data_IF_035314362179
#
_entry.id   IF_035314362179
#
_cell.length_a   1.000
_cell.length_b   1.000
_cell.length_c   1.000
_cell.angle_alpha   90.00
_cell.angle_beta   90.00
_cell.angle_gamma   90.00
#
_symmetry.space_group_name_H-M   'P 1'
#
loop_
_entity.id
_entity.type
_entity.pdbx_description
1 polymer ?
#
# COMPACT_ATOMS: atom_id res chain seq x y z
N UNK A 1 22.89 0.78 34.46
CA UNK A 1 23.18 1.12 33.53
C UNK A 1 22.52 0.11 31.93
N UNK A 2 21.48 -0.09 31.72
CA UNK A 2 20.93 -0.73 30.63
C UNK A 2 21.58 -0.70 29.22
N UNK A 3 22.20 -1.85 28.75
CA UNK A 3 22.88 -1.52 27.62
C UNK A 3 22.08 -1.09 26.57
N UNK A 4 23.27 -0.12 25.44
CA UNK A 4 22.33 0.50 24.25
C UNK A 4 22.13 -0.72 23.42
N UNK A 5 20.88 -0.97 23.12
CA UNK A 5 20.02 -1.68 22.15
C UNK A 5 20.82 -2.09 21.09
N UNK A 6 20.93 -0.39 20.38
CA UNK A 6 21.47 -0.38 18.85
C UNK A 6 22.75 -1.08 18.62
N UNK A 7 23.77 -1.34 19.97
CA UNK A 7 24.81 -2.63 20.14
C UNK A 7 24.75 -3.85 20.04
N UNK A 8 23.27 -4.24 19.97
CA UNK A 8 22.99 -5.46 19.80
C UNK A 8 23.26 -6.43 18.13
N UNK A 9 23.57 -7.18 17.65
CA UNK A 9 23.83 -7.31 16.14
C UNK A 9 22.09 -7.47 15.72
N UNK A 10 22.66 -7.69 14.19
CA UNK A 10 21.16 -7.06 13.28
C UNK A 10 20.81 -8.81 12.85
N UNK A 11 21.68 -9.87 13.43
CA UNK A 11 21.16 -10.87 13.59
C UNK A 11 20.03 -11.59 14.83
N UNK A 12 20.43 -10.47 15.72
CA UNK A 12 19.54 -10.92 16.75
C UNK A 12 18.42 -10.26 17.13
N UNK A 13 17.35 -11.10 16.18
CA UNK A 13 15.51 -10.58 16.56
C UNK A 13 15.41 -10.72 18.17
N UNK A 14 15.54 -9.69 18.38
CA UNK A 14 14.86 -9.39 19.77
C UNK A 14 13.52 -8.55 19.71
N UNK A 15 12.25 -8.94 19.29
CA UNK A 15 11.16 -8.22 19.53
C UNK A 15 10.74 -7.80 21.11
N UNK A 16 11.91 -6.84 21.78
CA UNK A 16 11.95 -6.36 22.62
C UNK A 16 11.08 -4.50 22.23
N UNK A 17 10.58 -4.58 22.95
CA UNK A 17 9.71 -2.94 22.63
C UNK A 17 10.59 -2.26 23.06
N UNK A 18 12.00 -2.26 23.28
CA UNK A 18 12.85 -1.07 23.61
C UNK A 18 13.50 -0.90 22.48
N UNK A 19 13.98 -1.92 21.80
CA UNK A 19 14.76 -1.94 20.57
C UNK A 19 14.25 -1.61 19.16
N UNK A 20 12.71 -1.95 19.12
CA UNK A 20 12.34 -1.21 18.31
C UNK A 20 11.73 0.06 18.74
N UNK A 21 11.61 0.82 19.82
CA UNK A 21 11.39 2.29 19.77
C UNK A 21 12.83 3.07 19.15
N UNK A 22 14.02 2.34 20.37
CA UNK A 22 14.85 3.14 19.65
C UNK A 22 15.37 3.25 18.65
N UNK A 23 15.18 2.06 17.61
CA UNK A 23 15.40 2.01 16.08
C UNK A 23 14.59 3.18 15.81
N UNK A 24 13.01 3.11 15.79
CA UNK A 24 11.95 3.89 14.98
C UNK A 24 12.45 5.52 15.65
N UNK A 25 12.97 5.54 17.06
CA UNK A 25 13.63 7.04 17.17
C UNK A 25 14.72 7.17 16.07
N UNK A 26 15.81 6.48 16.07
CA UNK A 26 16.88 6.93 15.68
C UNK A 26 16.65 6.70 14.20
N UNK A 27 15.81 6.51 13.72
CA UNK A 27 15.25 6.42 12.31
C UNK A 27 14.97 7.69 11.93
N UNK A 28 14.16 8.17 12.41
CA UNK A 28 13.45 9.19 12.02
C UNK A 28 13.35 10.71 13.09
N UNK A 29 14.72 10.62 13.71
CA UNK A 29 14.94 11.96 14.50
C UNK A 29 13.52 11.78 15.68
N UNK A 30 12.79 10.72 16.05
CA UNK A 30 12.05 11.29 17.07
C UNK A 30 13.13 10.82 18.38
N UNK A 31 12.39 11.31 19.22
CA UNK A 31 12.86 11.26 21.03
C UNK A 31 12.17 10.69 22.07
N UNK A 32 11.03 9.92 21.33
CA UNK A 32 10.37 9.48 22.45
C UNK A 32 10.64 8.46 23.31
N UNK A 33 10.20 8.70 25.00
CA UNK A 33 10.11 7.77 25.82
C UNK A 33 9.58 6.40 26.03
N UNK A 34 9.86 6.01 26.43
CA UNK A 34 9.14 4.36 26.93
C UNK A 34 7.60 4.62 26.69
N UNK A 35 7.44 5.56 27.75
CA UNK A 35 5.61 5.72 27.72
C UNK A 35 5.14 6.52 26.60
N UNK A 36 5.77 7.52 25.87
CA UNK A 36 4.94 7.81 24.75
C UNK A 36 5.18 7.27 23.35
N UNK A 37 5.96 6.52 23.31
CA UNK A 37 6.59 4.84 22.53
C UNK A 37 5.13 3.88 22.88
N UNK A 38 4.83 3.41 23.98
CA UNK A 38 3.93 2.67 24.39
C UNK A 38 2.38 3.48 23.10
N UNK A 39 2.17 4.42 23.35
CA UNK A 39 0.75 4.86 22.60
C UNK A 39 1.02 5.13 21.21
N UNK A 40 2.56 5.08 20.82
CA UNK A 40 2.60 4.99 18.81
C UNK A 40 2.83 3.62 18.74
N UNK A 41 2.91 2.89 19.07
CA UNK A 41 3.44 1.12 19.49
C UNK A 41 2.94 0.78 18.14
N UNK A 42 1.82 0.53 18.30
CA UNK A 42 0.58 -0.31 17.40
C UNK A 42 1.06 0.23 15.54
N UNK A 43 1.56 1.62 15.60
CA UNK A 43 1.30 2.40 14.61
C UNK A 43 3.11 2.25 13.58
N UNK A 44 3.83 1.70 14.62
CA UNK A 44 5.46 1.20 14.10
C UNK A 44 5.77 0.16 14.41
N UNK A 45 5.06 -1.08 15.08
CA UNK A 45 5.65 -2.09 15.37
C UNK A 45 4.86 -2.85 13.81
N UNK A 46 4.17 -2.18 13.33
CA UNK A 46 3.84 -3.39 11.51
C UNK A 46 5.35 -2.99 10.77
N UNK A 47 5.51 -1.80 10.63
CA UNK A 47 7.04 -0.96 10.05
C UNK A 47 8.26 -1.80 10.67
N UNK A 48 8.20 -2.28 11.76
CA UNK A 48 9.64 -2.91 12.65
C UNK A 48 9.20 -4.35 12.13
N UNK A 49 8.13 -5.07 12.04
CA UNK A 49 8.19 -6.26 11.80
C UNK A 49 7.67 -7.21 10.29
N UNK A 50 7.20 -6.24 9.49
CA UNK A 50 7.04 -6.04 8.23
C UNK A 50 8.06 -5.48 7.54
N UNK A 51 8.85 -4.31 7.65
CA UNK A 51 9.41 -3.67 6.85
C UNK A 51 11.63 -4.59 7.77
N UNK A 52 11.56 -3.94 8.82
CA UNK A 52 12.84 -3.44 9.44
C UNK A 52 13.51 -4.46 9.40
N UNK A 53 12.92 -5.99 10.43
CA UNK A 53 13.24 -7.20 10.64
C UNK A 53 13.64 -7.93 9.49
N UNK A 54 12.47 -8.03 8.32
CA UNK A 54 12.48 -8.41 7.28
C UNK A 54 13.43 -8.23 6.56
N UNK A 55 13.73 -6.56 6.17
CA UNK A 55 15.08 -6.18 5.45
C UNK A 55 16.65 -7.37 5.96
N UNK A 56 16.38 -6.68 7.26
CA UNK A 56 17.75 -7.23 8.03
C UNK A 56 18.16 -8.88 8.17
N UNK A 57 16.92 -9.58 8.02
CA UNK A 57 16.57 -10.74 8.06
C UNK A 57 17.54 -11.17 6.34
N UNK A 58 17.20 -10.63 5.56
CA UNK A 58 17.37 -10.90 3.85
C UNK A 58 18.67 -9.91 3.58
N UNK A 59 19.00 -8.87 4.47
CA UNK A 59 20.58 -8.54 4.18
C UNK A 59 21.61 -9.51 4.96
N UNK A 60 21.81 -10.16 5.71
CA UNK A 60 22.37 -10.89 6.69
C UNK A 60 22.11 -12.47 6.18
N UNK A 61 21.50 -12.82 4.86
CA UNK A 61 21.36 -13.85 4.79
C UNK A 61 21.95 -13.96 2.80
N UNK A 62 22.01 -14.97 2.33
CA UNK A 62 22.80 -15.56 1.10
C UNK A 62 24.05 -15.57 0.54
N UNK A 63 24.45 -15.42 -0.48
CA UNK A 63 26.05 -15.32 -0.78
C UNK A 63 26.88 -14.27 -0.38
N UNK A 64 25.90 -13.24 -0.33
CA UNK A 64 26.75 -11.63 0.03
C UNK A 64 26.13 -11.38 1.11
N UNK A 65 26.22 -11.98 1.94
CA UNK A 65 25.85 -11.59 3.48
C UNK A 65 26.56 -10.38 4.20
N UNK A 66 25.48 -9.43 4.70
CA UNK A 66 26.48 -8.21 5.51
C UNK A 66 27.19 -9.20 6.65
N UNK A 67 28.31 -8.68 6.93
CA UNK A 67 29.25 -9.43 8.19
C UNK A 67 28.11 -9.14 9.63
N UNK A 68 28.42 -9.27 10.55
CA UNK A 68 27.57 -9.14 11.69
C UNK A 68 27.79 -7.88 12.15
N UNK A 69 27.41 -6.77 11.22
CA UNK A 69 26.91 -5.36 12.02
C UNK A 69 25.69 -5.20 12.80
N UNK A 70 25.70 -4.62 13.75
CA UNK A 70 24.95 -3.76 15.11
C UNK A 70 23.65 -3.23 14.35
N UNK A 71 22.57 -2.67 14.68
CA UNK A 71 21.90 -1.75 14.54
C UNK A 71 22.17 -0.30 14.35
N UNK A 72 23.24 -0.43 15.15
CA UNK A 72 24.20 1.02 14.94
C UNK A 72 24.78 1.34 13.81
N UNK A 73 25.48 0.49 13.41
CA UNK A 73 26.58 0.45 11.99
C UNK A 73 25.54 1.04 10.74
N UNK A 74 24.22 -0.09 10.86
CA UNK A 74 23.32 0.90 9.88
C UNK A 74 22.87 1.89 10.02
N UNK A 75 22.39 1.90 11.14
CA UNK A 75 21.84 3.59 11.71
C UNK A 75 22.62 4.47 10.91
N UNK A 76 23.75 4.63 11.26
CA UNK A 76 25.46 5.16 10.75
C UNK A 76 25.26 5.64 9.52
N UNK A 77 24.99 4.31 8.57
CA UNK A 77 24.74 4.88 7.04
C UNK A 77 23.65 5.68 6.47
N UNK A 78 22.22 5.65 7.37
CA UNK A 78 21.25 5.83 7.50
C UNK A 78 21.21 7.52 7.70
N UNK A 79 22.13 7.89 8.77
CA UNK A 79 22.26 9.07 9.38
C UNK A 79 23.01 9.93 7.77
N UNK A 80 23.96 9.27 7.17
CA UNK A 80 24.47 9.08 6.11
C UNK A 80 24.19 10.00 5.14
N UNK A 81 22.90 9.22 4.96
CA UNK A 81 21.92 9.56 3.49
C UNK A 81 21.09 10.45 3.58
N UNK A 82 20.67 11.02 5.38
CA UNK A 82 19.83 11.92 6.05
C UNK A 82 20.44 13.18 5.93
N UNK A 83 22.00 13.31 6.19
CA UNK A 83 22.66 14.35 6.46
C UNK A 83 23.10 15.37 5.26
N UNK A 84 23.09 14.41 4.42
CA UNK A 84 24.09 15.18 2.67
C UNK A 84 23.54 14.77 1.58
N UNK A 85 23.88 15.61 0.85
CA UNK A 85 23.16 14.83 -0.64
C UNK A 85 24.11 14.16 -1.25
N UNK A 86 24.52 12.90 -0.66
CA UNK A 86 25.50 12.56 -1.38
C UNK A 86 25.04 11.63 -2.12
N UNK A 87 26.09 11.52 -3.33
CA UNK A 87 25.69 10.29 -4.44
C UNK A 87 25.80 9.01 -3.72
N UNK A 88 25.19 7.25 -3.85
CA UNK A 88 25.76 6.38 -3.63
C UNK A 88 27.27 5.74 -3.43
N UNK A 89 27.50 5.98 -4.40
CA UNK A 89 29.32 5.94 -4.50
C UNK A 89 29.66 6.62 -3.03
N UNK A 90 29.28 8.07 -2.70
CA UNK A 90 30.09 8.61 -1.72
C UNK A 90 29.78 8.16 -0.41
N UNK A 91 28.61 7.49 -0.12
CA UNK A 91 27.45 6.75 0.77
C UNK A 91 29.00 5.32 1.49
N UNK A 92 28.96 4.98 0.03
CA UNK A 92 29.93 3.70 0.12
C UNK A 92 30.91 3.74 0.50
N UNK A 93 32.03 5.13 0.56
CA UNK A 93 33.02 5.02 1.09
C UNK A 93 32.75 5.34 2.92
N UNK A 94 31.73 5.96 3.00
CA UNK A 94 31.68 6.22 4.35
C UNK A 94 31.14 5.25 5.46
N UNK A 95 30.76 4.16 4.63
CA UNK A 95 30.70 3.15 5.43
C UNK A 95 31.45 2.48 6.84
N UNK A 96 30.67 2.21 8.18
CA UNK A 96 31.69 2.02 9.14
C UNK A 96 32.29 0.37 8.60
N UNK A 97 34.32 0.22 8.91
CA UNK A 97 35.16 -0.81 8.41
C UNK A 97 34.99 -0.84 6.47
N UNK A 98 34.62 -0.04 6.34
CA UNK A 98 34.27 -0.41 4.62
C UNK A 98 35.94 -1.03 3.88
N UNK A 99 36.51 -0.86 4.60
CA UNK A 99 37.91 -1.86 4.10
C UNK A 99 37.99 -3.11 4.01
N UNK A 100 37.10 -4.09 5.09
CA UNK A 100 36.93 -4.77 4.98
C UNK A 100 36.01 -5.56 4.86
N UNK A 101 35.12 -5.28 3.98
CA UNK A 101 33.86 -5.50 3.04
C UNK A 101 33.88 -5.80 1.46
N UNK A 102 33.56 -7.08 0.56
CA UNK A 102 33.62 -6.48 -0.45
C UNK A 102 32.92 -5.71 -1.00
N UNK A 103 32.82 -5.35 -2.48
CA UNK A 103 31.81 -4.30 -3.14
C UNK A 103 30.68 -4.85 -2.66
N UNK A 104 30.51 -5.61 -2.95
CA UNK A 104 28.78 -6.36 -3.22
C UNK A 104 28.11 -6.53 -1.70
N UNK A 105 29.19 -6.26 -0.70
CA UNK A 105 28.38 -6.50 0.55
C UNK A 105 28.35 -4.96 0.76
N UNK A 106 29.15 -3.91 1.02
CA UNK A 106 28.67 -2.46 1.03
C UNK A 106 28.02 -2.03 0.10
N UNK A 107 27.67 -2.68 -1.19
CA UNK A 107 25.82 -2.35 -2.10
C UNK A 107 25.26 -2.62 -1.57
N UNK A 108 25.43 -3.50 -0.77
CA UNK A 108 23.84 -4.64 0.19
C UNK A 108 23.92 -3.93 1.45
N UNK A 109 25.06 -3.35 1.88
CA UNK A 109 24.51 -2.79 3.18
C UNK A 109 24.11 -1.35 2.84
N UNK A 110 24.53 -0.43 2.07
CA UNK A 110 23.62 0.86 1.54
C UNK A 110 22.37 0.78 1.13
N UNK A 111 22.11 -0.49 0.38
CA UNK A 111 20.50 -0.61 -0.46
C UNK A 111 19.77 -1.04 0.99
N UNK A 112 20.27 -2.10 1.60
CA UNK A 112 19.46 -2.14 3.51
C UNK A 112 18.80 -0.40 3.76
N UNK A 113 19.98 -0.04 4.28
CA UNK A 113 19.64 1.24 4.77
C UNK A 113 19.11 2.09 4.24
N UNK A 114 18.89 2.40 2.73
CA UNK A 114 18.12 3.52 1.91
C UNK A 114 16.43 2.35 1.92
N UNK A 115 16.36 0.99 2.10
CA UNK A 115 15.47 0.48 2.06
C UNK A 115 14.48 0.43 3.55
N UNK A 116 15.43 0.50 4.71
CA UNK A 116 14.89 0.91 6.14
C UNK A 116 14.30 2.19 5.76
N UNK A 117 15.01 3.12 5.32
CA UNK A 117 14.71 4.62 5.65
C UNK A 117 13.27 4.85 4.77
N UNK A 118 13.43 4.52 3.68
CA UNK A 118 12.23 4.91 2.70
C UNK A 118 11.37 3.51 2.43
N UNK A 119 10.11 3.38 1.92
CA UNK A 119 9.31 2.52 2.10
C UNK A 119 9.55 1.83 0.79
N UNK A 120 10.67 1.31 0.17
CA UNK A 120 10.70 1.10 -1.57
C UNK A 120 11.31 0.00 -1.40
N UNK A 121 11.52 -0.66 -2.78
CA UNK A 121 12.01 -2.59 -2.61
C UNK A 121 13.35 -1.83 -3.45
N UNK A 122 14.57 -1.70 -2.60
CA UNK A 122 15.81 -1.83 -3.57
C UNK A 122 16.10 -2.81 -3.70
N UNK A 123 17.09 -3.23 -5.24
CA UNK A 123 17.42 -4.38 -5.81
C UNK A 123 18.74 -4.55 -4.60
N UNK A 124 19.44 -5.95 -4.77
CA UNK A 124 20.64 -6.44 -4.08
C UNK A 124 20.56 -6.41 -2.63
N UNK A 125 19.11 -6.39 -1.43
CA UNK A 125 19.71 -6.40 -0.43
C UNK A 125 19.26 -7.81 0.24
N UNK A 126 18.90 -8.30 -1.17
CA UNK A 126 18.59 -10.37 -0.86
C UNK A 126 17.30 -10.53 -0.82
N UNK A 127 16.88 -11.64 -0.58
CA UNK A 127 15.50 -11.96 -0.41
C UNK A 127 14.69 -11.79 -1.32
N UNK A 128 13.40 -12.04 -1.24
CA UNK A 128 12.28 -11.96 -2.38
C UNK A 128 11.31 -11.07 -1.83
N UNK A 129 10.95 -9.49 -1.55
CA UNK A 129 9.65 -8.76 -1.36
C UNK A 129 8.87 -8.97 -2.69
N UNK A 130 7.61 -9.44 -2.57
CA UNK A 130 6.56 -8.88 -3.16
C UNK A 130 6.85 -7.35 -4.00
N UNK A 131 6.54 -6.53 -5.05
CA UNK A 131 6.47 -5.58 -5.88
C UNK A 131 7.69 -5.39 -6.67
N UNK A 132 7.88 -4.34 -6.96
CA UNK A 132 8.54 -3.56 -8.84
C UNK A 132 9.89 -3.45 -7.39
N UNK A 133 10.94 -3.47 -7.85
CA UNK A 133 12.22 -3.64 -7.59
C UNK A 133 12.70 -2.25 -8.34
N UNK A 134 14.08 -1.83 -7.16
CA UNK A 134 14.43 -0.09 -7.67
C UNK A 134 15.87 -0.62 -7.79
N UNK A 135 16.62 -0.79 -9.21
CA UNK A 135 17.80 -0.55 -8.70
C UNK A 135 18.71 0.92 -8.57
N UNK A 136 19.15 1.14 -7.76
CA UNK A 136 19.70 2.33 -7.27
C UNK A 136 20.91 2.44 -7.98
N UNK A 137 21.82 3.66 -8.99
CA UNK A 137 22.73 3.47 -9.38
C UNK A 137 23.64 4.35 -8.40
N UNK A 138 24.91 4.22 -8.22
CA UNK A 138 26.36 4.55 -7.91
C UNK A 138 26.09 6.36 -8.41
N UNK A 139 26.00 6.89 -9.60
CA UNK A 139 26.03 8.19 -9.62
C UNK A 139 24.97 9.18 -9.15
N UNK A 140 23.69 9.01 -8.58
CA UNK A 140 22.95 9.03 -8.26
C UNK A 140 22.52 9.25 -6.60
N UNK A 141 21.43 10.21 -6.33
CA UNK A 141 21.42 10.36 -4.90
C UNK A 141 20.35 9.54 -4.48
N UNK A 142 20.22 9.36 -2.91
CA UNK A 142 19.01 8.60 -3.09
C UNK A 142 17.32 9.56 -3.93
N UNK A 143 17.38 10.54 -3.41
CA UNK A 143 16.56 11.34 -3.74
C UNK A 143 15.95 11.67 -5.57
N UNK A 144 17.13 11.73 -6.22
CA UNK A 144 17.23 11.73 -7.60
C UNK A 144 16.77 10.33 -7.98
N UNK A 145 16.77 9.27 -7.51
CA UNK A 145 16.62 8.17 -7.60
C UNK A 145 15.15 7.67 -7.34
N UNK A 146 14.39 8.32 -6.32
CA UNK A 146 13.36 8.17 -5.97
C UNK A 146 12.12 9.32 -7.16
N UNK A 147 12.51 10.45 -6.98
CA UNK A 147 12.33 11.49 -7.94
C UNK A 147 11.93 10.66 -9.70
N UNK A 148 12.67 10.44 -10.20
CA UNK A 148 13.19 9.47 -11.25
C UNK A 148 11.73 8.39 -11.40
N UNK A 149 11.69 7.45 -10.71
CA UNK A 149 10.92 6.91 -10.78
C UNK A 149 9.24 6.81 -10.36
N UNK A 150 9.17 8.15 -9.47
CA UNK A 150 7.44 8.90 -9.41
C UNK A 150 7.62 9.52 -10.83
N UNK A 151 8.35 10.11 -11.19
CA UNK A 151 8.60 11.09 -12.53
C UNK A 151 8.15 10.47 -13.58
N UNK A 152 8.03 8.95 -13.79
CA UNK A 152 8.21 7.88 -14.81
C UNK A 152 7.00 7.88 -15.19
N UNK A 153 6.48 7.17 -13.48
CA UNK A 153 4.70 6.91 -13.05
C UNK A 153 3.79 8.23 -13.28
N UNK A 154 4.14 9.67 -13.13
CA UNK A 154 4.02 10.38 -13.54
C UNK A 154 3.58 11.03 -15.27
N UNK A 155 4.64 10.47 -15.63
CA UNK A 155 4.56 10.63 -17.31
C UNK A 155 3.96 9.79 -18.23
N UNK A 156 3.77 8.15 -17.19
CA UNK A 156 2.67 7.32 -18.17
C UNK A 156 1.58 7.96 -17.86
N UNK A 157 1.01 9.43 -17.30
CA UNK A 157 -0.13 9.68 -17.41
C UNK A 157 -0.56 9.96 -19.11
N UNK A 158 -2.16 9.77 -18.86
CA UNK A 158 -2.72 10.12 -20.48
C UNK A 158 -3.07 11.07 -20.41
N UNK A 159 -2.86 11.77 -21.58
CA UNK A 159 -3.00 13.44 -21.63
C UNK A 159 -3.82 14.04 -20.91
N UNK A 160 -3.29 15.15 -20.53
CA UNK A 160 -3.49 15.80 -19.12
C UNK A 160 -5.03 15.80 -18.74
N UNK A 161 -5.64 15.98 -19.90
CA UNK A 161 -7.41 16.03 -20.64
C UNK A 161 -7.89 14.99 -20.63
N UNK A 162 -8.40 13.68 -20.36
CA UNK A 162 -8.71 12.76 -21.02
C UNK A 162 -9.85 13.27 -20.99
N UNK A 163 -10.57 13.86 -21.85
CA UNK A 163 -11.87 14.16 -22.42
C UNK A 163 -12.42 13.32 -22.35
N UNK A 164 -14.11 12.74 -21.90
CA UNK A 164 -14.73 12.36 -22.18
C UNK A 164 -15.34 12.53 -23.56
N UNK A 165 -15.00 11.88 -24.59
CA UNK A 165 -15.39 12.41 -26.68
C UNK A 165 -17.08 12.62 -26.59
N UNK A 166 -17.87 12.15 -25.30
CA UNK A 166 -19.18 12.88 -25.37
C UNK A 166 -19.37 13.79 -24.21
N UNK A 167 -18.80 13.98 -23.64
CA UNK A 167 -18.87 15.31 -22.20
C UNK A 167 -17.61 16.25 -22.31
N UNK A 168 -17.56 17.26 -22.56
CA UNK A 168 -16.16 17.99 -22.02
C UNK A 168 -16.27 18.32 -20.80
N UNK A 169 -16.69 17.52 -19.22
CA UNK A 169 -16.26 17.52 -18.08
C UNK A 169 -14.74 16.70 -17.72
N UNK A 170 -13.98 16.96 -16.50
CA UNK A 170 -13.38 16.68 -16.42
C UNK A 170 -13.61 14.99 -15.40
N UNK A 171 -13.10 14.42 -15.47
CA UNK A 171 -13.23 13.08 -14.94
C UNK A 171 -13.21 13.19 -13.73
N UNK A 172 -14.30 12.74 -13.03
CA UNK A 172 -14.34 12.85 -11.19
C UNK A 172 -14.77 11.25 -10.69
N UNK A 173 -14.35 11.35 -9.51
CA UNK A 173 -14.26 9.74 -8.79
C UNK A 173 -15.99 10.06 -7.92
N UNK A 174 -16.52 8.73 -8.41
CA UNK A 174 -18.09 9.05 -7.94
C UNK A 174 -17.64 9.06 -6.20
N UNK A 175 -18.48 9.22 -5.44
CA UNK A 175 -18.85 8.73 -4.01
C UNK A 175 -18.64 7.52 -3.61
N UNK A 176 -18.93 6.85 -4.44
CA UNK A 176 -18.89 5.18 -4.50
C UNK A 176 -17.42 4.78 -5.32
N UNK A 177 -16.64 5.27 -4.96
CA UNK A 177 -15.37 4.76 -5.52
C UNK A 177 -14.34 4.31 -3.98
N UNK A 178 -14.65 3.29 -3.49
CA UNK A 178 -14.08 3.25 -2.50
C UNK A 178 -13.31 1.71 -2.21
N UNK A 179 -12.62 1.26 -1.57
CA UNK A 179 -12.08 -0.16 -1.28
C UNK A 179 -13.27 -0.92 -0.60
N UNK A 180 -14.03 -0.56 -0.44
CA UNK A 180 -15.37 -1.44 0.20
C UNK A 180 -16.00 -1.75 -1.15
N UNK A 181 -16.32 -0.37 -2.47
CA UNK A 181 -16.86 -0.93 -3.17
C UNK A 181 -16.19 -1.10 -4.19
N UNK A 182 -14.77 -1.47 -4.63
CA UNK A 182 -13.70 -2.23 -5.13
C UNK A 182 -14.08 -3.67 -4.56
N UNK A 183 -13.79 -3.48 -3.25
CA UNK A 183 -13.84 -5.32 -3.05
C UNK A 183 -15.51 -6.22 -3.01
N UNK A 184 -16.27 -5.50 -2.69
CA UNK A 184 -17.35 -5.98 -2.37
C UNK A 184 -18.47 -5.49 -3.74
N UNK A 185 -18.68 -4.35 -4.49
CA UNK A 185 -19.30 -4.52 -5.36
C UNK A 185 -18.79 -4.72 -6.63
N UNK A 186 -17.11 -4.48 -6.85
CA UNK A 186 -16.76 -4.48 -8.40
C UNK A 186 -15.49 -6.14 -8.11
N UNK A 187 -15.61 -6.76 -6.84
CA UNK A 187 -15.02 -7.67 -6.45
C UNK A 187 -13.21 -8.08 -6.58
N UNK A 188 -13.08 -6.89 -6.53
CA UNK A 188 -11.70 -6.81 -6.44
C UNK A 188 -10.83 -7.87 -5.75
N UNK A 189 -9.82 -7.60 -5.18
CA UNK A 189 -8.83 -7.94 -4.75
C UNK A 189 -7.77 -7.22 -4.08
N UNK A 190 -7.66 -7.32 -2.96
CA UNK A 190 -7.12 -6.11 -2.47
C UNK A 190 -6.07 -6.60 -1.33
N UNK A 191 -4.68 -6.20 -2.23
CA UNK A 191 -3.55 -6.53 -1.39
C UNK A 191 -2.70 -5.20 -1.21
N UNK A 192 -2.57 -5.30 0.50
CA UNK A 192 -1.57 -4.31 1.50
C UNK A 192 -0.57 -4.60 1.26
N UNK A 193 0.64 -3.28 0.69
CA UNK A 193 1.85 -3.65 0.73
C UNK A 193 2.27 -2.63 1.48
N UNK A 194 3.75 -2.92 1.68
CA UNK A 194 4.40 -2.26 2.17
C UNK A 194 5.47 -1.02 1.34
N UNK A 195 5.76 -1.52 0.10
CA UNK A 195 6.35 -0.40 -1.33
C UNK A 195 5.16 0.45 -1.20
N UNK A 196 5.51 2.05 -1.30
CA UNK A 196 4.80 3.16 -1.86
C UNK A 196 4.72 2.88 -3.51
N UNK A 197 5.68 2.78 -3.96
CA UNK A 197 5.60 2.19 -5.80
C UNK A 197 4.62 1.19 -6.15
N UNK A 198 4.09 0.39 -5.23
CA UNK A 198 3.33 -0.68 -5.77
C UNK A 198 1.95 0.20 -5.40
N UNK A 199 1.73 1.07 -4.98
CA UNK A 199 0.34 1.76 -4.50
C UNK A 199 -0.52 2.25 -5.60
N UNK A 200 -1.65 1.78 -5.24
CA UNK A 200 -2.47 1.52 -6.76
C UNK A 200 -2.48 0.93 -8.13
N UNK A 201 -1.21 -0.22 -8.03
CA UNK A 201 -1.07 -0.83 -8.71
C UNK A 201 -2.20 -2.32 -9.17
N UNK A 202 -3.09 -2.02 -10.37
CA UNK A 202 -3.86 -2.74 -11.04
C UNK A 202 -3.38 -4.07 -11.78
N UNK A 203 -3.24 -5.41 -11.27
CA UNK A 203 -2.74 -6.38 -11.98
C UNK A 203 -4.03 -7.26 -11.97
N UNK A 204 -4.52 -7.65 -13.50
CA UNK A 204 -5.35 -8.12 -14.08
C UNK A 204 -4.68 -9.99 -14.26
N UNK A 205 -5.16 -10.82 -13.68
CA UNK A 205 -4.88 -12.49 -13.61
C UNK A 205 -5.93 -12.87 -13.53
N UNK A 206 -6.05 -13.70 -14.71
CA UNK A 206 -6.97 -14.96 -14.86
C UNK A 206 -8.10 -14.66 -14.35
N UNK A 207 -8.84 -13.58 -14.69
CA UNK A 207 -10.03 -12.85 -14.58
C UNK A 207 -10.72 -12.25 -12.92
N UNK A 208 -9.56 -12.21 -12.56
CA UNK A 208 -9.40 -11.66 -11.28
C UNK A 208 -8.26 -10.06 -11.12
N UNK A 209 -9.29 -9.30 -10.99
CA UNK A 209 -8.29 -7.12 -10.84
C UNK A 209 -7.76 -7.73 -9.53
N UNK A 210 -6.67 -7.70 -9.74
CA UNK A 210 -5.98 -7.31 -7.60
C UNK A 210 -5.32 -5.97 -7.81
N UNK A 211 -5.94 -5.21 -6.83
CA UNK A 211 -5.66 -3.64 -6.74
C UNK A 211 -4.65 -3.97 -5.33
N UNK A 212 -3.37 -2.77 -5.52
CA UNK A 212 -2.01 -3.10 -4.51
C UNK A 212 -2.67 -1.68 -3.44
N UNK A 213 -2.98 -1.96 -2.47
CA UNK A 213 -2.69 -0.37 -1.40
C UNK A 213 -1.57 -0.63 -0.13
N UNK A 214 -1.45 0.60 -0.49
CA UNK A 214 0.01 0.80 0.78
C UNK A 214 -0.25 1.38 1.93
N UNK A 215 0.05 0.66 2.88
CA UNK A 215 -0.39 0.64 3.98
C UNK A 215 0.40 1.07 5.26
N UNK A 216 1.56 1.81 5.14
CA UNK A 216 2.42 2.42 6.38
C UNK A 216 2.59 3.87 6.32
N UNK A 217 1.30 4.54 6.69
CA UNK A 217 0.56 5.71 6.71
C UNK A 217 1.52 6.21 7.99
N UNK A 218 1.45 5.53 8.87
CA UNK A 218 2.80 6.23 10.10
C UNK A 218 3.90 6.74 9.54
N UNK A 219 4.16 5.88 8.54
CA UNK A 219 5.75 6.28 8.32
C UNK A 219 6.10 7.19 7.16
N UNK A 220 4.66 7.40 6.64
CA UNK A 220 4.76 8.57 5.74
C UNK A 220 5.03 9.76 6.77
N UNK A 221 3.80 9.79 7.53
CA UNK A 221 3.74 11.02 8.23
C UNK A 221 4.79 11.26 9.23
N UNK A 222 6.44 10.49 9.76
CA UNK A 222 7.25 10.76 9.67
C UNK A 222 7.65 11.54 8.80
N UNK A 223 8.34 10.94 7.56
CA UNK A 223 9.01 11.44 6.51
C UNK A 223 8.40 12.97 6.27
N UNK A 224 6.93 13.69 6.95
CA UNK A 224 7.03 14.96 6.87
C UNK A 224 7.86 15.90 8.10
N UNK A 225 8.08 14.76 8.91
CA UNK A 225 8.73 15.64 10.03
C UNK A 225 10.02 15.91 10.02
N UNK A 226 10.59 15.23 8.87
CA UNK A 226 12.40 15.13 8.62
C UNK A 226 12.66 16.32 7.80
N UNK A 227 13.95 16.68 8.15
CA UNK A 227 14.33 18.50 8.11
C UNK A 227 14.99 17.94 6.36
N UNK A 228 15.53 16.66 5.92
CA UNK A 228 15.58 16.37 4.93
C UNK A 228 14.37 15.57 3.87
N UNK A 229 13.95 16.34 2.63
CA UNK A 229 13.08 15.50 1.45
C UNK A 229 13.72 14.78 0.91
N UNK A 230 13.70 13.84 1.47
CA UNK A 230 14.35 12.33 0.48
C UNK A 230 13.08 11.70 0.15
N UNK A 231 11.91 11.92 0.46
CA UNK A 231 10.53 11.63 -0.48
C UNK A 231 9.57 13.16 -0.25
N UNK A 232 9.27 13.16 -2.39
CA UNK A 232 8.97 14.37 -2.69
C UNK A 232 7.83 15.03 -1.62
N UNK A 233 7.67 15.84 -0.97
CA UNK A 233 6.40 16.01 -0.28
C UNK A 233 4.96 16.38 -1.01
N UNK A 234 5.02 16.32 -2.17
CA UNK A 234 3.70 16.52 -2.85
C UNK A 234 3.50 15.24 -3.19
N UNK A 235 3.81 13.83 -3.41
CA UNK A 235 3.98 12.51 -3.11
C UNK A 235 2.97 12.24 -1.98
N UNK A 236 4.07 12.52 -0.38
CA UNK A 236 2.98 12.09 0.53
C UNK A 236 1.87 12.59 0.79
N UNK A 237 1.85 13.53 0.54
CA UNK A 237 0.57 14.79 0.37
C UNK A 237 -0.77 13.50 -0.39
N UNK A 238 -0.37 13.65 -1.83
CA UNK A 238 -1.12 13.00 -2.86
C UNK A 238 -1.54 11.76 -2.75
N UNK A 239 -0.62 10.68 -1.41
CA UNK A 239 -0.95 9.32 -1.00
C UNK A 239 -1.43 9.42 -0.18
N UNK A 240 -1.80 10.57 0.80
CA UNK A 240 -2.75 10.58 1.63
C UNK A 240 -4.23 10.48 1.19
N UNK A 241 -4.74 12.21 0.13
CA UNK A 241 -5.16 12.25 -0.89
C UNK A 241 -5.75 10.81 -1.29
N UNK A 242 -5.55 9.82 -2.45
CA UNK A 242 -5.15 8.87 -2.67
C UNK A 242 -6.00 7.50 -1.46
N UNK A 243 -5.58 7.45 -0.40
CA UNK A 243 -6.00 7.02 0.79
C UNK A 243 -7.23 7.23 1.04
N UNK A 244 -7.30 8.88 0.99
CA UNK A 244 -8.44 9.43 1.67
C UNK A 244 -9.65 8.88 0.69
N UNK A 245 -9.38 9.15 -0.57
CA UNK A 245 -10.24 8.80 -1.79
C UNK A 245 -10.93 7.66 -1.69
N UNK A 246 -9.78 6.47 -0.97
CA UNK A 246 -10.43 4.57 -1.18
C UNK A 246 -10.98 4.54 0.40
N UNK A 247 -10.66 4.91 1.49
CA UNK A 247 -10.75 4.84 2.91
C UNK A 247 -11.55 5.76 3.38
N UNK A 248 -12.53 6.23 2.88
CA UNK A 248 -13.70 7.78 3.39
C UNK A 248 -13.61 7.38 4.72
N UNK A 249 -13.14 8.60 5.44
CA UNK A 249 -13.54 8.07 6.91
C UNK A 249 -15.28 8.53 7.25
N UNK A 250 -15.71 8.72 6.28
CA UNK A 250 -17.28 9.34 6.85
C UNK A 250 -18.14 7.89 6.46
N UNK A 251 -17.44 7.00 5.94
CA UNK A 251 -18.29 5.52 5.26
C UNK A 251 -17.87 4.64 6.31
N UNK A 252 -18.93 4.38 7.15
CA UNK A 252 -18.84 3.11 8.33
C UNK A 252 -18.83 1.81 7.91
N UNK A 253 -19.29 1.89 6.90
CA UNK A 253 -19.04 0.48 6.26
C UNK A 253 -17.43 0.08 5.89
N UNK A 254 -16.44 0.96 5.42
CA UNK A 254 -15.26 0.96 4.95
C UNK A 254 -14.58 1.27 6.26
N UNK A 255 -14.92 2.04 6.89
CA UNK A 255 -14.24 2.08 8.59
C UNK A 255 -14.59 0.71 9.16
N UNK A 256 -15.39 -0.16 9.26
CA UNK A 256 -16.12 -1.01 10.51
C UNK A 256 -15.22 -2.31 9.69
N UNK A 257 -14.93 -2.26 8.19
CA UNK A 257 -14.65 -3.12 7.19
C UNK A 257 -12.98 -3.49 8.05
N UNK A 258 -11.86 -2.13 7.89
CA UNK A 258 -10.89 -2.01 7.97
C UNK A 258 -10.41 -1.99 8.88
N UNK A 259 -11.26 -1.90 10.36
CA UNK A 259 -11.04 -2.16 11.43
C UNK A 259 -10.81 -4.09 12.35
N UNK A 260 -11.73 -4.39 11.30
CA UNK A 260 -11.51 -6.22 11.06
C UNK A 260 -10.16 -6.47 10.68
N UNK A 261 -9.75 -5.91 9.54
CA UNK A 261 -8.80 -6.17 8.60
C UNK A 261 -7.29 -5.33 9.72
N UNK A 262 -7.41 -4.69 10.42
CA UNK A 262 -6.27 -4.34 10.98
C UNK A 262 -6.09 -5.65 11.95
N UNK A 263 -7.20 -6.00 12.63
CA UNK A 263 -6.51 -7.18 13.92
C UNK A 263 -6.47 -8.10 13.36
N UNK A 264 -6.37 -8.43 11.76
CA UNK A 264 -5.97 -9.90 11.10
C UNK A 264 -4.75 -9.21 10.41
N UNK A 265 -4.33 -8.48 9.96
CA UNK A 265 -3.43 -7.91 8.89
C UNK A 265 -2.36 -7.50 9.61
N UNK A 266 -2.40 -7.09 10.96
CA UNK A 266 -1.48 -5.63 11.16
C UNK A 266 -1.53 -4.56 10.74
N UNK A 267 -2.38 -4.60 10.35
CA UNK A 267 -2.77 -2.75 9.11
C UNK A 267 -2.33 -1.74 10.19
N UNK A 268 -1.67 -0.35 9.31
CA UNK A 268 -1.58 0.72 10.25
C UNK A 268 -2.61 1.24 10.73
N UNK A 269 -2.51 1.36 11.96
CA UNK A 269 -4.11 2.21 12.96
C UNK A 269 -3.80 3.86 12.54
N UNK A 270 -2.81 4.86 11.55
CA UNK A 270 -2.69 5.80 11.35
C UNK A 270 -3.73 5.90 10.40
N UNK A 271 -3.66 4.99 9.49
CA UNK A 271 -5.16 4.82 8.02
C UNK A 271 -5.47 5.92 7.71
N UNK A 272 -6.30 6.40 9.19
CA UNK A 272 -8.08 7.08 8.84
C UNK A 272 -7.33 8.21 9.45
N UNK A 273 -6.31 8.76 9.95
CA UNK A 273 -6.02 9.91 10.75
C UNK A 273 -5.76 11.17 9.33
N UNK A 274 -5.38 10.94 8.74
CA UNK A 274 -5.25 11.82 7.19
C UNK A 274 -6.31 11.56 6.07
N UNK A 275 -7.54 10.92 6.51
CA UNK A 275 -8.32 10.37 5.74
C UNK A 275 -9.68 11.32 5.57
N UNK A 276 -9.24 12.87 4.33
CA UNK A 276 -10.18 13.46 4.23
C UNK A 276 -9.82 14.30 3.32
N UNK A 277 -10.33 14.06 2.11
CA UNK A 277 -10.55 14.43 0.53
C UNK A 277 -11.52 15.14 0.50
N UNK A 278 -11.54 16.48 -0.04
CA UNK A 278 -12.78 17.36 -0.32
C UNK A 278 -13.39 17.03 -1.85
N UNK A 279 -14.75 17.56 -1.66
CA UNK A 279 -15.41 16.63 -3.14
C UNK A 279 -15.12 17.49 -4.38
N UNK A 280 -14.57 18.81 -4.41
CA UNK A 280 -13.78 19.90 -5.41
C UNK A 280 -12.38 18.62 -5.59
N UNK A 281 -11.72 18.03 -4.72
CA UNK A 281 -10.32 17.39 -5.05
C UNK A 281 -10.06 15.87 -5.44
N UNK A 282 -11.86 15.41 -5.58
CA UNK A 282 -12.07 14.16 -6.35
C UNK A 282 -11.91 14.08 -8.40
N UNK A 283 -11.19 15.35 -8.00
CA UNK A 283 -10.56 15.14 -10.18
C UNK A 283 -9.89 14.37 -10.30
N UNK A 284 -9.90 13.90 -11.43
CA UNK A 284 -8.37 12.88 -11.60
C UNK A 284 -7.38 13.72 -12.28
N UNK A 285 -7.20 15.09 -12.72
CA UNK A 285 -6.29 16.16 -12.30
C UNK A 285 -5.40 16.58 -11.28
N UNK A 286 -6.25 15.88 -10.18
CA UNK A 286 -5.52 16.50 -8.50
C UNK A 286 -4.25 16.00 -8.74
N UNK A 287 -4.89 14.42 -9.49
CA UNK A 287 -3.43 13.76 -9.08
C UNK A 287 -1.92 13.74 -10.03
N UNK A 288 -0.89 13.82 -9.62
CA UNK A 288 0.06 14.44 -10.65
C UNK A 288 0.98 12.63 -10.49
N UNK A 289 1.23 12.36 -9.36
CA UNK A 289 2.05 10.87 -9.36
C UNK A 289 1.09 9.57 -9.60
N UNK A 290 -0.04 9.68 -9.00
CA UNK A 290 -1.24 8.34 -8.55
C UNK A 290 -2.04 8.44 -10.11
N UNK A 291 -2.37 9.87 -10.82
CA UNK A 291 -3.47 9.71 -11.93
C UNK A 291 -3.41 8.43 -12.70
N UNK A 292 -2.19 7.84 -13.20
CA UNK A 292 -2.47 6.95 -14.53
C UNK A 292 -2.88 5.64 -13.81
N UNK A 293 -2.37 5.11 -12.34
CA UNK A 293 -2.94 3.78 -11.94
C UNK A 293 -4.32 4.16 -11.39
N UNK A 294 -4.94 5.56 -10.92
CA UNK A 294 -5.82 5.62 -10.83
C UNK A 294 -7.06 5.71 -12.01
N UNK A 295 -6.20 6.25 -13.31
CA UNK A 295 -7.47 6.02 -14.38
C UNK A 295 -7.48 4.40 -14.29
N UNK A 296 -6.15 4.01 -14.81
CA UNK A 296 -6.78 2.02 -14.44
C UNK A 296 -7.85 1.13 -14.07
N UNK A 297 -7.14 2.00 -12.40
CA UNK A 297 -8.61 1.12 -11.37
C UNK A 297 -9.90 1.95 -11.67
N UNK A 298 -9.82 2.90 -11.98
CA UNK A 298 -11.16 3.49 -12.42
C UNK A 298 -12.02 2.71 -13.79
N UNK A 299 -11.46 2.62 -14.68
CA UNK A 299 -11.65 2.16 -15.85
C UNK A 299 -11.70 0.30 -15.72
N UNK A 300 -11.05 -0.20 -14.68
CA UNK A 300 -11.12 -1.74 -14.36
C UNK A 300 -12.81 -1.52 -13.49
N UNK A 301 -13.33 -0.97 -12.29
CA UNK A 301 -14.15 -0.31 -11.78
C UNK A 301 -15.18 -0.24 -12.43
N UNK A 302 -15.20 0.38 -13.81
CA UNK A 302 -16.29 0.46 -14.19
C UNK A 302 -16.77 -0.15 -15.72
N UNK A 303 -15.73 -1.09 -15.84
CA UNK A 303 -15.97 -2.14 -17.11
C UNK A 303 -16.23 -3.93 -16.03
N UNK A 304 -15.85 -3.69 -14.94
CA UNK A 304 -15.89 -5.15 -14.26
C UNK A 304 -17.45 -5.03 -13.92
N UNK A 305 -18.65 -6.34 -14.50
CA UNK A 305 -19.36 -6.33 -13.89
C UNK A 305 -19.38 -7.52 -13.06
N UNK A 306 -20.33 -7.46 -12.19
CA UNK A 306 -20.78 -7.95 -10.71
C UNK A 306 -21.05 -9.67 -11.52
N UNK A 307 -20.39 -10.76 -10.69
CA UNK A 307 -20.62 -12.10 -11.12
C UNK A 307 -20.74 -13.24 -10.56
N UNK A 308 -21.07 -12.48 -9.24
CA UNK A 308 -21.98 -13.27 -7.82
C UNK A 308 -23.69 -12.68 -7.44
N UNK A 309 -24.14 -13.23 -7.38
CA UNK A 309 -25.45 -12.77 -6.99
C UNK A 309 -25.54 -11.77 -6.00
N UNK A 310 -24.86 -11.70 -4.57
CA UNK A 310 -24.35 -11.17 -3.77
C UNK A 310 -24.27 -9.47 -4.10
N UNK A 311 -23.17 -9.60 -5.04
CA UNK A 311 -22.77 -8.52 -5.78
C UNK A 311 -23.78 -7.64 -6.80
N UNK A 312 -24.00 -8.84 -7.40
CA UNK A 312 -26.23 -8.23 -8.19
C UNK A 312 -26.45 -7.75 -7.35
N UNK A 313 -26.94 -8.24 -6.04
CA UNK A 313 -27.59 -7.36 -5.60
C UNK A 313 -27.25 -6.10 -4.90
N UNK A 314 -25.85 -6.11 -4.57
CA UNK A 314 -25.24 -4.30 -4.01
C UNK A 314 -25.00 -3.73 -4.93
N UNK A 315 -25.27 -3.59 -6.53
CA UNK A 315 -24.56 -3.34 -7.30
C UNK A 315 -25.21 -2.63 -7.84
N UNK A 316 -25.78 -1.23 -8.04
CA UNK A 316 -26.44 -0.32 -8.25
C UNK A 316 -25.79 0.81 -9.08
N UNK A 317 -24.92 0.68 -9.90
CA UNK A 317 -24.17 1.58 -11.11
C UNK A 317 -25.13 1.45 -12.00
N UNK A 318 -25.43 0.60 -12.29
CA UNK A 318 -26.41 0.48 -13.97
C UNK A 318 -28.24 -0.18 -13.29
N UNK A 319 -28.58 0.46 -12.95
CA UNK A 319 -29.91 0.17 -12.57
C UNK A 319 -30.94 -0.64 -13.90
N UNK A 320 -30.72 -0.35 -14.94
CA UNK A 320 -31.65 -1.62 -15.56
C UNK A 320 -31.68 -2.30 -15.61
N UNK A 321 -29.76 -2.69 -15.73
CA UNK A 321 -29.50 -4.39 -15.44
C UNK A 321 -29.87 -4.70 -14.07
N UNK A 322 -29.85 -4.00 -13.29
CA UNK A 322 -30.08 -4.42 -11.47
C UNK A 322 -31.90 -5.08 -11.41
N UNK A 323 -32.55 -3.82 -12.65
CA UNK A 323 -34.10 -4.42 -12.56
C UNK A 323 -34.39 -5.82 -13.42
N UNK A 324 -33.38 -6.00 -14.59
CA UNK A 324 -33.71 -7.20 -15.34
C UNK A 324 -33.27 -8.40 -14.11
N UNK A 325 -32.57 -8.57 -13.68
CA UNK A 325 -31.91 -9.05 -12.50
C UNK A 325 -33.15 -10.35 -11.64
N UNK A 326 -33.55 -8.80 -10.94
CA UNK A 326 -34.54 -8.98 -10.15
C UNK A 326 -35.98 -9.65 -10.91
N UNK A 327 -36.54 -9.21 -12.03
CA UNK A 327 -37.08 -9.44 -12.44
C UNK A 327 -37.29 -10.64 -12.89
N UNK A 328 -35.91 -11.23 -13.10
CA UNK A 328 -35.83 -12.45 -14.16
C UNK A 328 -35.39 -13.72 -12.60
N UNK A 329 -35.58 -12.99 -11.60
CA UNK A 329 -35.43 -13.62 -10.61
C UNK A 329 -36.88 -13.45 -9.94
N UNK A 330 -38.01 -13.16 -9.59
CA UNK A 330 -39.44 -12.66 -9.99
C UNK A 330 -40.52 -13.74 -10.79
N UNK A 331 -39.91 -13.51 -12.22
CA UNK A 331 -40.32 -14.81 -13.04
C UNK A 331 -39.85 -16.44 -12.77
N UNK A 332 -38.51 -16.67 -12.23
CA UNK A 332 -38.82 -17.67 -11.94
C UNK A 332 -38.88 -18.46 -10.74
N UNK A 333 -39.21 -17.44 -9.97
CA UNK A 333 -40.05 -17.81 -8.54
C UNK A 333 -41.67 -18.45 -8.90
N UNK A 334 -42.15 -17.35 -9.84
CA UNK A 334 -43.30 -17.33 -10.59
C UNK A 334 -43.45 -18.70 -10.97
N UNK A 335 -42.78 -18.81 -11.89
CA UNK A 335 -42.47 -20.38 -12.73
C UNK A 335 -43.43 -21.57 -11.76
N UNK A 336 -41.93 -21.81 -10.53
CA UNK A 336 -41.71 -22.90 -10.14
C UNK A 336 -42.88 -22.94 -9.32
N UNK A 337 -43.77 -21.61 -8.98
CA UNK A 337 -44.94 -21.92 -7.86
C UNK A 337 -46.01 -22.04 -8.77
N UNK A 338 -46.28 -21.62 -9.58
CA UNK A 338 -47.47 -21.98 -10.57
C UNK A 338 -47.32 -24.00 -11.20
N UNK A 339 -45.97 -24.21 -11.53
CA UNK A 339 -45.75 -25.35 -11.63
C UNK A 339 -46.03 -26.44 -10.46
N UNK A 340 -45.57 -26.08 -10.10
CA UNK A 340 -46.14 -26.80 -8.18
C UNK A 340 -47.34 -26.84 -8.25
N UNK A 341 -47.94 -25.73 -8.10
CA UNK A 341 -49.65 -25.93 -8.12
C UNK A 341 -50.22 -26.46 -9.06
N UNK A 342 -49.82 -26.15 -10.44
CA UNK A 342 -50.48 -27.24 -11.40
C UNK A 342 -49.89 -28.93 -11.32
N UNK A 343 -48.73 -28.79 -10.37
CA UNK A 343 -48.62 -30.50 -10.14
C UNK A 343 -49.39 -30.74 -8.94
N UNK A 344 -49.88 -30.60 -8.52
CA UNK A 344 -50.97 -30.70 -6.95
C UNK A 344 -52.12 -30.73 -7.68
N UNK A 345 -52.44 -29.61 -8.42
CA UNK A 345 -53.93 -29.86 -9.03
C UNK A 345 -54.12 -31.20 -9.58
N UNK A 346 -52.93 -31.26 -10.74
CA UNK A 346 -53.58 -32.55 -11.49
C UNK A 346 -53.29 -33.79 -10.66
N UNK A 347 -52.29 -34.22 -9.54
CA UNK A 347 -52.79 -35.18 -8.90
C UNK A 347 -53.72 -35.00 -7.78
N UNK A 348 -54.30 -33.89 -7.47
CA UNK A 348 -55.56 -34.01 -6.75
C UNK A 348 -56.84 -33.93 -7.49
N UNK A 349 -56.94 -33.84 -9.29
CA UNK A 349 -57.77 -34.56 -10.16
C UNK A 349 -57.61 -36.10 -10.79
N UNK A 350 -56.70 -36.79 -10.31
CA UNK A 350 -56.45 -38.07 -10.56
C UNK A 350 -56.81 -38.65 -9.28
N UNK A 351 -56.71 -38.15 -8.00
CA UNK A 351 -57.07 -39.28 -7.21
C UNK A 351 -58.80 -38.63 -6.94
N UNK A 352 -59.31 -37.93 -7.60
CA UNK A 352 -60.60 -37.37 -7.34
C UNK A 352 -61.38 -38.15 -8.53
N UNK A 353 -60.94 -38.40 -9.69
CA UNK A 353 -61.31 -39.00 -11.20
C UNK A 353 -61.14 -40.47 -10.55
#
# INVERSE_FOLDING_TARGET
MTANPLKSSLRTITTTNDLERVVVNALWGTSWSPREYANQQAAYSTYYSSIYQFLCRAACSGDWRIPDYTHEDVISIIDSLKSTNHKKKDVLKLIPHAVNLSPSQSERAVNLAAGLLVPLNFDGIGGARPGKRISWESEKTLKETIEEEFQVLSNQALPANPVCATCTSTIKFPRKFGLWDLKFIAGFNIVWTNSLLDHLLVVDEENKITVYIFQQVSILELHQTLTLDVIPADLISETFETLALLLPRTDEKTTAWYDKLQKKHDLDPGTFRRSYLKLEDRELHHFKYWRSRLVKLKKAFDEHEPNKPTQWWRDDRKPVQWWTFWVAILVLVLTILFGLIQSVTGLLQVILS
#
